data_IF_584563019590
#
_entry.id   IF_584563019590
#
_cell.length_a   1.000
_cell.length_b   1.000
_cell.length_c   1.000
_cell.angle_alpha   90.00
_cell.angle_beta   90.00
_cell.angle_gamma   90.00
#
_symmetry.space_group_name_H-M   'P 1'
#
loop_
_entity.id
_entity.type
_entity.pdbx_description
1 polymer ?
#
# COMPACT_ATOMS: atom_id res chain seq x y z
N UNK A 1 -60.14 -4.09 32.22
CA UNK A 1 -58.80 -5.51 31.89
C UNK A 1 -57.94 -4.80 30.45
N UNK A 2 -58.59 -4.18 29.40
CA UNK A 2 -57.90 -3.90 28.29
C UNK A 2 -56.68 -2.96 28.48
N UNK A 3 -57.08 -1.97 28.71
CA UNK A 3 -56.43 -0.85 29.23
C UNK A 3 -54.88 -0.74 30.06
N UNK A 4 -54.88 -2.02 30.69
CA UNK A 4 -53.41 -2.13 31.50
C UNK A 4 -52.58 -3.35 30.91
N UNK A 5 -53.71 -3.78 29.86
CA UNK A 5 -52.22 -4.77 28.88
C UNK A 5 -51.58 -3.70 28.17
N UNK A 6 -52.77 -3.02 27.66
CA UNK A 6 -51.83 -1.79 26.35
C UNK A 6 -50.85 -1.06 27.29
N UNK A 7 -51.18 -0.48 28.40
CA UNK A 7 -49.77 0.28 29.03
C UNK A 7 -48.54 -0.34 29.30
N UNK A 8 -49.03 -2.00 29.63
CA UNK A 8 -47.90 -2.90 29.93
C UNK A 8 -46.90 -3.48 28.51
N UNK A 9 -47.64 -3.35 27.26
CA UNK A 9 -46.59 -3.68 26.27
C UNK A 9 -45.97 -1.94 25.68
N UNK A 10 -46.63 -0.66 25.65
CA UNK A 10 -46.05 0.32 25.80
C UNK A 10 -45.09 0.77 26.78
N UNK A 11 -44.52 0.03 27.57
CA UNK A 11 -43.64 0.00 29.13
C UNK A 11 -42.48 -1.11 28.64
N UNK A 12 -43.16 -2.37 27.97
CA UNK A 12 -41.51 -2.93 27.90
C UNK A 12 -41.12 -2.63 26.20
N UNK A 13 -41.96 -2.36 25.76
CA UNK A 13 -41.61 -1.25 23.78
C UNK A 13 -40.48 -0.48 24.42
N UNK A 14 -40.76 0.37 25.26
CA UNK A 14 -40.16 1.86 25.78
C UNK A 14 -38.29 0.82 26.61
N UNK A 15 -39.14 0.24 27.27
CA UNK A 15 -37.81 -0.80 28.11
C UNK A 15 -36.98 -1.17 27.32
N UNK A 16 -37.27 -1.59 25.47
CA UNK A 16 -36.33 -2.14 24.86
C UNK A 16 -35.38 -1.12 23.61
N UNK A 17 -36.53 -0.04 24.01
CA UNK A 17 -36.15 0.83 23.22
C UNK A 17 -35.04 1.55 24.17
N UNK A 18 -35.09 1.86 25.58
CA UNK A 18 -34.43 2.84 26.03
C UNK A 18 -32.74 1.72 26.65
N UNK A 19 -33.16 0.83 26.85
CA UNK A 19 -31.86 -0.12 26.71
C UNK A 19 -30.99 -0.34 25.68
N UNK A 20 -31.83 -0.20 24.55
CA UNK A 20 -30.91 0.25 23.15
C UNK A 20 -30.47 1.68 22.61
N UNK A 21 -30.39 2.22 23.80
CA UNK A 21 -29.94 3.84 24.26
C UNK A 21 -28.47 3.53 23.94
N UNK A 22 -27.49 3.27 22.89
CA UNK A 22 -26.39 3.18 22.14
C UNK A 22 -25.48 3.97 22.67
N UNK A 23 -24.66 3.08 23.97
CA UNK A 23 -23.02 3.99 23.86
C UNK A 23 -21.99 3.54 22.48
N UNK A 24 -23.19 4.31 21.56
CA UNK A 24 -21.89 4.33 19.99
C UNK A 24 -20.59 3.94 19.96
N UNK A 25 -19.90 3.39 19.91
CA UNK A 25 -18.54 2.54 19.53
C UNK A 25 -17.61 2.89 21.14
N UNK A 26 -18.45 2.20 21.98
CA UNK A 26 -17.34 2.42 23.80
C UNK A 26 -16.66 0.94 23.10
N UNK A 27 -17.04 0.37 22.94
CA UNK A 27 -15.93 -1.34 22.21
C UNK A 27 -14.91 -1.42 21.37
N UNK A 28 -15.16 -0.34 20.27
CA UNK A 28 -14.36 -0.46 18.99
C UNK A 28 -13.44 0.99 19.35
N UNK A 29 -13.93 2.02 20.09
CA UNK A 29 -13.09 3.18 20.77
C UNK A 29 -12.23 2.29 21.33
N UNK A 30 -12.35 1.48 22.30
CA UNK A 30 -11.58 0.47 22.98
C UNK A 30 -10.39 0.03 22.82
N UNK A 31 -10.71 -0.94 21.34
CA UNK A 31 -9.57 -1.92 20.99
C UNK A 31 -9.16 -0.57 20.15
N UNK A 32 -9.34 0.24 19.87
CA UNK A 32 -8.81 1.31 18.54
C UNK A 32 -7.59 2.27 19.92
N UNK A 33 -8.01 2.61 20.86
CA UNK A 33 -7.44 3.07 21.70
C UNK A 33 -6.61 2.15 22.08
N UNK A 34 -6.56 0.89 22.75
CA UNK A 34 -5.84 -0.11 23.18
C UNK A 34 -4.78 -0.59 22.06
N UNK A 35 -5.15 -0.29 20.95
CA UNK A 35 -4.26 -0.73 19.42
C UNK A 35 -3.37 0.80 19.46
N UNK A 36 -3.70 1.79 19.54
CA UNK A 36 -2.68 2.94 19.96
C UNK A 36 -2.14 3.02 21.16
N UNK A 37 -2.32 2.75 21.92
CA UNK A 37 -1.48 2.55 23.62
C UNK A 37 -0.40 1.50 22.96
N UNK A 38 -0.71 0.00 22.44
CA UNK A 38 0.08 -0.76 22.25
C UNK A 38 1.18 -0.06 20.80
N UNK A 39 0.62 0.61 19.80
CA UNK A 39 1.38 0.85 19.09
C UNK A 39 2.94 2.41 19.78
N UNK A 40 1.75 3.24 20.68
CA UNK A 40 2.66 4.35 21.11
C UNK A 40 3.62 3.83 22.43
N UNK A 41 3.57 2.55 22.89
CA UNK A 41 4.51 1.84 23.84
C UNK A 41 5.71 1.44 22.87
N UNK A 42 5.19 0.47 21.77
CA UNK A 42 6.27 0.11 20.62
C UNK A 42 7.58 1.00 20.26
N UNK A 43 6.67 2.57 19.92
CA UNK A 43 7.67 3.39 19.38
C UNK A 43 7.94 4.53 20.43
N UNK A 44 7.43 4.27 21.90
CA UNK A 44 8.34 4.87 22.58
C UNK A 44 10.09 4.48 22.90
N UNK A 45 9.98 2.99 22.52
CA UNK A 45 11.43 2.30 22.37
C UNK A 45 11.96 2.72 21.56
N UNK A 46 11.84 3.17 20.49
CA UNK A 46 11.85 3.44 18.97
C UNK A 46 13.65 2.85 18.35
N UNK A 47 13.40 1.52 18.22
CA UNK A 47 14.36 0.58 17.92
C UNK A 47 15.07 -0.15 19.17
N UNK A 48 13.89 -0.86 20.13
CA UNK A 48 14.18 -1.66 21.81
C UNK A 48 15.39 -2.29 20.84
N UNK A 49 15.97 -3.37 22.06
CA UNK A 49 16.95 -3.83 21.93
C UNK A 49 16.95 -5.04 21.42
N UNK A 50 16.02 -5.40 20.86
CA UNK A 50 15.37 -6.62 19.54
C UNK A 50 15.56 -6.23 18.30
N UNK A 51 15.23 -4.86 18.17
CA UNK A 51 15.26 -4.33 16.52
C UNK A 51 16.67 -4.19 16.59
N UNK A 52 17.56 -3.16 17.44
CA UNK A 52 18.81 -3.04 16.70
C UNK A 52 19.18 -4.23 16.72
N UNK A 53 19.00 -5.85 17.41
CA UNK A 53 19.68 -6.96 18.16
C UNK A 53 19.55 -7.50 16.10
N UNK A 54 18.63 -7.29 15.76
CA UNK A 54 18.36 -8.11 14.10
C UNK A 54 18.53 -6.94 13.15
N UNK A 55 18.73 -5.93 13.33
CA UNK A 55 19.27 -4.95 12.12
C UNK A 55 20.89 -5.27 12.38
N UNK A 56 21.37 -5.31 13.36
CA UNK A 56 23.02 -5.85 13.47
C UNK A 56 23.09 -6.72 12.66
N UNK A 57 22.65 -8.02 12.86
CA UNK A 57 22.26 -9.19 12.42
C UNK A 57 22.15 -9.59 10.84
N UNK A 58 20.82 -8.92 10.37
CA UNK A 58 21.04 -8.69 9.06
C UNK A 58 22.02 -8.39 8.55
N UNK A 59 22.70 -6.99 8.70
CA UNK A 59 23.26 -6.05 8.09
C UNK A 59 24.48 -7.34 8.41
N UNK A 60 25.37 -7.51 9.28
CA UNK A 60 26.39 -8.33 9.35
C UNK A 60 25.98 -9.98 8.02
N UNK A 61 25.23 -10.24 8.27
CA UNK A 61 24.61 -11.01 7.04
C UNK A 61 24.85 -10.52 6.15
N UNK A 62 24.13 -9.76 5.33
CA UNK A 62 24.56 -9.11 4.08
C UNK A 62 25.53 -8.75 3.10
N UNK A 63 26.48 -8.06 4.40
CA UNK A 63 27.78 -7.41 4.18
C UNK A 63 28.64 -8.84 3.58
N UNK A 64 28.39 -9.75 4.63
CA UNK A 64 29.23 -10.53 4.33
C UNK A 64 28.72 -11.78 2.65
N UNK A 65 27.54 -11.77 2.36
CA UNK A 65 27.42 -12.10 1.28
C UNK A 65 27.89 -11.39 0.30
N UNK A 66 27.73 -10.32 0.39
CA UNK A 66 28.10 -9.19 -0.27
C UNK A 66 29.87 -8.95 -1.00
N UNK A 67 30.50 -9.60 0.25
CA UNK A 67 32.16 -9.52 0.44
C UNK A 67 32.27 -10.70 -0.57
N UNK A 68 31.59 -11.74 -0.11
CA UNK A 68 31.83 -13.34 -0.52
C UNK A 68 31.51 -13.05 -2.35
N UNK A 69 30.54 -12.47 -2.61
CA UNK A 69 29.84 -12.31 -3.86
C UNK A 69 31.30 -11.00 -5.05
N UNK A 70 31.78 -10.15 -4.41
CA UNK A 70 32.55 -9.26 -4.69
C UNK A 70 33.88 -9.87 -4.80
N UNK A 71 34.31 -11.13 -3.98
CA UNK A 71 35.76 -11.94 -3.87
C UNK A 71 35.48 -13.25 -5.41
N UNK A 72 34.32 -13.64 -6.27
CA UNK A 72 33.94 -14.02 -7.02
C UNK A 72 33.76 -13.77 -8.15
N UNK A 73 33.74 -12.40 -8.17
CA UNK A 73 33.68 -11.58 -8.85
C UNK A 73 32.27 -11.67 -9.59
N UNK A 74 31.18 -12.18 -8.88
CA UNK A 74 29.80 -12.32 -9.38
C UNK A 74 29.20 -10.85 -9.15
N UNK A 75 29.64 -9.79 -8.46
CA UNK A 75 28.97 -8.86 -8.59
C UNK A 75 28.69 -7.88 -10.32
N UNK A 76 29.09 -8.45 -11.20
CA UNK A 76 29.01 -7.71 -12.07
C UNK A 76 27.73 -8.58 -13.20
N UNK A 77 27.39 -9.59 -12.53
CA UNK A 77 26.62 -10.97 -13.11
C UNK A 77 24.44 -10.41 -12.48
N UNK A 78 25.05 -9.31 -11.58
CA UNK A 78 23.53 -8.59 -11.16
C UNK A 78 23.39 -7.65 -12.31
N UNK A 79 22.29 -8.18 -13.36
CA UNK A 79 21.38 -6.94 -14.13
C UNK A 79 20.38 -6.26 -13.12
N UNK A 80 20.98 -5.43 -12.75
CA UNK A 80 20.23 -3.96 -11.72
C UNK A 80 18.58 -4.13 -12.51
N UNK A 81 17.81 -4.95 -13.13
CA UNK A 81 16.45 -5.09 -13.84
C UNK A 81 16.40 -6.92 -13.68
N UNK A 82 16.76 -7.85 -13.08
CA UNK A 82 16.16 -9.24 -13.12
C UNK A 82 16.27 -9.65 -11.40
N UNK A 83 16.40 -9.21 -10.12
CA UNK A 83 16.55 -9.32 -9.04
C UNK A 83 15.26 -9.41 -8.40
N UNK A 84 14.12 -9.47 -8.94
CA UNK A 84 12.77 -9.18 -8.51
C UNK A 84 11.45 -10.04 -9.04
N UNK A 85 11.82 -10.36 -10.31
CA UNK A 85 10.71 -11.48 -10.95
C UNK A 85 10.26 -12.61 -9.98
N UNK A 86 11.04 -13.20 -9.64
CA UNK A 86 11.24 -14.81 -9.12
C UNK A 86 10.48 -15.23 -7.77
N UNK A 87 10.54 -13.93 -6.57
CA UNK A 87 10.23 -14.66 -5.56
C UNK A 87 8.76 -14.21 -5.23
N UNK A 88 7.66 -15.19 -4.81
CA UNK A 88 6.30 -15.08 -4.33
C UNK A 88 5.56 -14.73 -5.64
N UNK A 89 4.05 -15.23 -5.72
CA UNK A 89 2.99 -14.48 -6.00
C UNK A 89 2.97 -13.47 -5.56
N UNK A 90 2.79 -12.12 -6.75
CA UNK A 90 3.19 -10.71 -6.68
C UNK A 90 2.16 -10.19 -5.77
N UNK A 91 1.25 -10.80 -5.10
CA UNK A 91 0.14 -9.87 -4.63
C UNK A 91 -0.21 -10.74 -2.89
N UNK A 92 1.07 -11.18 -2.18
CA UNK A 92 0.87 -11.55 -0.84
C UNK A 92 1.35 -10.38 -0.31
N UNK A 93 1.01 -10.30 0.97
CA UNK A 93 1.43 -8.99 1.85
C UNK A 93 2.99 -9.06 2.04
N UNK A 94 3.35 -8.06 2.03
CA UNK A 94 5.06 -8.35 2.90
C UNK A 94 4.50 -8.20 4.34
N UNK A 95 4.76 -9.24 5.16
CA UNK A 95 4.23 -9.14 6.62
C UNK A 95 6.34 -8.94 6.57
N UNK A 96 5.94 -7.46 7.95
CA UNK A 96 7.08 -6.69 8.77
C UNK A 96 7.05 -7.25 9.81
N UNK A 97 7.01 -8.21 10.87
CA UNK A 97 7.71 -8.77 12.44
C UNK A 97 8.56 -9.06 12.50
N UNK A 98 8.83 -8.76 13.88
CA UNK A 98 10.10 -9.26 14.32
C UNK A 98 10.70 -10.68 14.22
N UNK A 99 9.55 -11.64 14.17
CA UNK A 99 9.30 -13.27 14.03
C UNK A 99 10.08 -12.97 12.47
N UNK A 100 9.04 -12.82 11.10
CA UNK A 100 9.39 -12.74 10.09
C UNK A 100 10.66 -12.29 9.67
N UNK A 101 11.53 -11.42 10.14
CA UNK A 101 12.86 -10.96 10.05
C UNK A 101 13.63 -12.10 10.32
N UNK A 102 13.34 -12.41 11.59
CA UNK A 102 14.25 -13.58 12.29
C UNK A 102 14.52 -14.74 11.46
N UNK A 103 13.10 -15.19 11.24
CA UNK A 103 13.02 -16.48 10.30
C UNK A 103 13.89 -16.46 9.10
N UNK A 104 13.46 -15.26 8.65
CA UNK A 104 14.53 -14.29 6.77
C UNK A 104 15.53 -14.63 7.39
N UNK A 105 16.21 -13.76 8.27
CA UNK A 105 17.77 -14.09 8.18
C UNK A 105 18.69 -16.05 8.44
N UNK A 106 17.50 -16.12 9.39
CA UNK A 106 17.79 -17.74 9.61
C UNK A 106 17.49 -18.70 8.41
N UNK A 107 16.83 -18.47 7.36
CA UNK A 107 16.77 -18.98 5.76
C UNK A 107 17.58 -18.06 5.15
N UNK A 108 18.26 -17.21 5.33
CA UNK A 108 19.27 -16.15 4.37
C UNK A 108 20.49 -17.34 4.99
N UNK A 109 20.76 -17.29 6.10
CA UNK A 109 22.02 -18.21 6.63
C UNK A 109 22.40 -19.17 6.18
N UNK A 110 21.00 -20.35 6.53
CA UNK A 110 20.88 -21.52 6.09
C UNK A 110 21.48 -21.85 4.72
N UNK A 111 20.66 -21.47 4.05
CA UNK A 111 21.35 -20.96 1.96
C UNK A 111 22.61 -20.45 1.77
N UNK A 112 23.08 -19.21 2.51
CA UNK A 112 24.63 -19.13 2.82
C UNK A 112 25.72 -20.04 2.87
N UNK A 113 25.30 -20.79 3.92
CA UNK A 113 25.89 -21.93 4.43
C UNK A 113 25.90 -23.16 4.09
N UNK A 114 25.05 -23.61 2.86
CA UNK A 114 24.87 -24.59 1.57
C UNK A 114 25.29 -24.40 0.75
N UNK A 115 25.57 -22.90 0.39
CA UNK A 115 25.61 -22.27 -1.01
C UNK A 115 27.19 -22.08 -1.02
N UNK A 116 28.07 -21.94 0.55
CA UNK A 116 29.02 -21.69 0.36
C UNK A 116 30.08 -22.95 0.27
N UNK A 117 29.12 -24.01 0.38
CA UNK A 117 30.42 -25.99 0.95
C UNK A 117 30.26 -26.24 -0.65
N UNK A 118 29.33 -25.68 -1.77
CA UNK A 118 29.32 -26.31 -2.65
C UNK A 118 29.49 -26.15 -4.08
N UNK A 119 31.30 -24.93 -3.93
CA UNK A 119 31.98 -24.46 -4.78
C UNK A 119 31.36 -24.47 -5.94
N UNK A 120 30.60 -23.32 -5.32
CA UNK A 120 29.33 -22.27 -6.16
C UNK A 120 28.68 -22.47 -7.84
N UNK A 121 27.71 -22.60 -8.17
CA UNK A 121 26.68 -22.93 -9.50
C UNK A 121 25.81 -21.51 -9.50
N UNK A 122 26.58 -20.33 -10.93
CA UNK A 122 26.19 -18.81 -10.63
C UNK A 122 24.87 -18.65 -10.60
N UNK A 123 23.47 -19.16 -10.75
CA UNK A 123 22.06 -18.81 -10.25
C UNK A 123 21.89 -19.07 -8.86
N UNK A 124 22.48 -19.97 -8.31
CA UNK A 124 22.00 -19.70 -6.61
C UNK A 124 22.56 -18.50 -5.97
N UNK A 125 23.82 -17.91 -6.38
CA UNK A 125 24.13 -16.99 -6.09
C UNK A 125 23.29 -15.07 -6.22
N UNK A 126 22.53 -15.53 -7.14
CA UNK A 126 21.75 -14.12 -7.82
C UNK A 126 20.34 -14.91 -6.51
N UNK A 127 19.94 -15.29 -6.61
CA UNK A 127 18.61 -15.93 -5.63
C UNK A 127 19.49 -15.23 -4.02
N UNK A 128 20.30 -15.81 -3.93
CA UNK A 128 21.36 -15.28 -2.14
C UNK A 128 20.87 -13.55 -2.18
N UNK A 129 21.81 -13.11 -3.54
CA UNK A 129 21.54 -11.73 -3.27
C UNK A 129 20.16 -11.07 -3.29
N UNK A 130 19.43 -11.25 -3.96
CA UNK A 130 17.72 -11.27 -4.10
C UNK A 130 17.42 -11.07 -2.94
N UNK A 131 17.38 -12.47 -2.24
CA UNK A 131 16.58 -12.65 -0.50
C UNK A 131 17.72 -11.66 0.59
N UNK A 132 19.02 -11.23 -0.13
CA UNK A 132 19.92 -10.83 1.17
C UNK A 132 19.00 -8.96 0.68
N UNK A 133 19.10 -8.64 -0.46
CA UNK A 133 18.68 -7.28 -0.91
C UNK A 133 17.00 -6.86 -0.43
N UNK A 134 16.16 -8.11 -0.14
CA UNK A 134 15.05 -8.36 0.10
C UNK A 134 15.11 -7.95 1.57
N UNK A 135 16.48 -8.55 2.20
CA UNK A 135 16.13 -8.38 3.74
C UNK A 135 16.61 -7.11 3.84
N UNK A 136 17.46 -6.78 3.33
CA UNK A 136 17.96 -5.08 3.83
C UNK A 136 16.70 -4.34 3.55
N UNK A 137 15.84 -4.35 2.97
CA UNK A 137 14.64 -3.69 2.69
C UNK A 137 13.86 -3.85 3.70
N UNK A 138 13.31 -5.23 3.88
CA UNK A 138 12.59 -5.42 5.12
C UNK A 138 12.84 -5.04 6.32
N UNK A 139 13.92 -4.82 7.07
CA UNK A 139 14.66 -4.72 7.74
C UNK A 139 14.79 -3.28 8.03
N UNK A 140 14.45 -2.49 7.15
CA UNK A 140 15.30 -0.84 7.42
C UNK A 140 13.60 -0.48 7.19
N UNK A 141 12.69 -0.70 6.90
CA UNK A 141 11.42 -0.43 6.76
C UNK A 141 10.72 -1.07 7.94
N UNK A 142 11.37 -2.33 8.20
CA UNK A 142 10.39 -2.42 9.67
C UNK A 142 11.13 -1.26 11.06
N UNK A 143 12.28 -1.29 10.91
CA UNK A 143 13.03 -0.22 11.56
C UNK A 143 12.94 1.17 12.01
N UNK A 144 12.60 1.61 10.66
CA UNK A 144 11.98 3.17 10.48
C UNK A 144 10.40 2.94 10.96
N UNK A 145 9.81 2.26 10.92
CA UNK A 145 8.16 2.25 11.53
C UNK A 145 8.11 2.08 12.32
N UNK A 146 9.08 1.64 13.60
CA UNK A 146 8.72 0.67 14.72
C UNK A 146 9.06 2.29 15.44
N UNK A 147 9.21 3.53 14.82
CA UNK A 147 9.54 4.73 15.54
C UNK A 147 7.89 5.46 14.50
N UNK A 148 7.06 5.17 14.04
CA UNK A 148 5.90 5.30 13.37
C UNK A 148 4.97 4.79 13.34
N UNK A 149 4.73 3.71 14.60
CA UNK A 149 3.45 2.56 14.45
C UNK A 149 2.32 3.36 14.53
N UNK A 150 2.14 4.49 15.73
CA UNK A 150 1.04 5.03 16.07
C UNK A 150 0.51 5.92 14.72
N UNK A 151 0.99 5.73 13.50
CA UNK A 151 0.76 6.09 12.26
C UNK A 151 0.15 5.46 11.26
N UNK A 152 0.44 3.89 11.50
CA UNK A 152 0.46 2.90 10.95
C UNK A 152 -0.99 2.19 11.58
N UNK A 153 -1.41 2.63 12.44
CA UNK A 153 -3.26 2.24 13.12
C UNK A 153 -3.87 3.02 12.49
N UNK A 154 -4.17 2.46 11.10
CA UNK A 154 -5.30 3.48 10.39
C UNK A 154 -6.05 1.99 10.52
N UNK A 155 -7.73 2.63 11.02
CA UNK A 155 -8.86 1.40 10.75
C UNK A 155 -8.91 1.42 8.97
N UNK A 156 -8.81 2.18 8.21
CA UNK A 156 -9.43 2.45 7.21
C UNK A 156 -8.29 1.31 6.10
N UNK A 157 -7.16 1.30 5.87
CA UNK A 157 -6.03 0.61 5.94
C UNK A 157 -6.17 -0.62 6.04
N UNK A 158 -7.07 -1.26 7.61
CA UNK A 158 -7.05 -2.38 8.26
C UNK A 158 -8.27 -2.55 7.02
N UNK A 159 -8.95 -2.05 7.27
CA UNK A 159 -10.37 -2.39 6.38
C UNK A 159 -10.76 -2.63 4.84
N UNK A 160 -9.43 -2.20 4.05
CA UNK A 160 -8.68 -2.12 2.67
C UNK A 160 -8.19 -4.05 2.38
N UNK A 161 -7.17 -4.25 3.39
CA UNK A 161 -7.06 -5.34 4.18
C UNK A 161 -8.11 -6.20 3.69
N UNK A 162 -9.12 -6.02 4.58
CA UNK A 162 -9.84 -7.13 4.93
C UNK A 162 -11.21 -6.89 4.07
N UNK A 163 -11.40 -6.02 2.86
CA UNK A 163 -11.60 -6.15 1.26
C UNK A 163 -10.82 -7.31 0.52
N UNK A 164 -9.59 -7.13 0.55
CA UNK A 164 -9.30 -7.67 -0.64
C UNK A 164 -9.15 -8.94 -0.21
N UNK A 165 -8.82 -9.95 1.32
CA UNK A 165 -9.47 -11.00 1.49
C UNK A 165 -10.49 -11.56 1.52
N UNK A 166 -11.37 -10.88 1.48
CA UNK A 166 -12.54 -11.68 1.12
C UNK A 166 -12.84 -11.44 -0.26
N UNK A 167 -12.70 -10.72 -1.33
CA UNK A 167 -12.55 -10.26 -2.60
C UNK A 167 -12.28 -11.37 -3.18
N UNK A 168 -10.93 -12.14 -2.23
CA UNK A 168 -9.79 -13.08 -3.11
C UNK A 168 -11.15 -14.68 -3.27
N UNK A 169 -11.88 -14.86 -2.13
CA UNK A 169 -12.45 -15.77 -1.49
C UNK A 169 -13.93 -15.47 -2.34
N UNK A 170 -14.60 -14.55 -2.70
CA UNK A 170 -16.39 -14.43 -2.83
C UNK A 170 -16.42 -14.09 -4.31
N UNK A 171 -15.38 -12.95 -4.74
CA UNK A 171 -15.42 -13.08 -5.76
C UNK A 171 -15.93 -13.34 -7.29
N UNK A 172 -16.32 -13.20 -7.93
CA UNK A 172 -16.43 -14.29 -9.06
C UNK A 172 -16.08 -13.64 -10.99
N UNK A 173 -16.40 -11.74 -10.49
CA UNK A 173 -16.00 -11.42 -12.04
C UNK A 173 -15.65 -9.73 -11.64
N UNK A 174 -14.42 -9.21 -12.75
CA UNK A 174 -13.87 -8.33 -12.28
C UNK A 174 -13.06 -8.18 -11.63
N UNK A 175 -13.04 -9.20 -10.29
CA UNK A 175 -11.97 -9.34 -9.13
C UNK A 175 -10.76 -8.23 -9.60
N UNK A 176 -9.85 -7.83 -8.43
CA UNK A 176 -8.49 -7.82 -8.46
C UNK A 176 -7.92 -9.03 -8.31
N UNK A 177 -7.12 -8.89 -9.46
CA UNK A 177 -6.34 -9.91 -9.57
C UNK A 177 -5.61 -9.94 -8.34
N UNK A 178 -5.92 -11.11 -7.39
CA UNK A 178 -5.18 -11.19 -6.41
C UNK A 178 -5.33 -12.61 -6.16
N UNK A 179 -4.17 -13.01 -6.15
CA UNK A 179 -3.27 -14.39 -5.54
C UNK A 179 -3.11 -14.67 -4.08
N UNK A 180 -3.82 -13.94 -3.72
CA UNK A 180 -4.25 -14.53 -2.06
C UNK A 180 -4.67 -15.71 -1.95
N UNK A 181 -3.47 -16.56 -1.41
CA UNK A 181 -3.33 -17.74 -1.13
C UNK A 181 -4.78 -18.08 -0.70
N UNK A 182 -5.67 -18.70 -0.89
CA UNK A 182 -7.18 -18.68 0.20
C UNK A 182 -6.91 -19.45 1.12
N UNK A 183 -6.49 -18.43 2.23
CA UNK A 183 -6.52 -18.83 3.33
C UNK A 183 -7.90 -19.27 3.91
N UNK A 184 -8.13 -20.26 4.30
CA UNK A 184 -9.50 -20.70 4.47
C UNK A 184 -10.06 -19.97 6.00
N UNK A 185 -10.88 -18.67 6.10
CA UNK A 185 -11.15 -17.95 7.21
C UNK A 185 -12.30 -18.92 7.60
N UNK A 186 -12.44 -19.32 9.20
CA UNK A 186 -12.91 -19.80 9.91
C UNK A 186 -14.25 -18.72 9.81
N UNK A 187 -15.92 -19.47 10.22
CA UNK A 187 -16.59 -18.55 10.44
C UNK A 187 -16.80 -17.20 11.43
N UNK A 188 -16.18 -17.33 12.45
CA UNK A 188 -15.67 -15.94 13.20
C UNK A 188 -14.92 -15.24 12.43
N UNK A 189 -13.80 -15.19 12.12
CA UNK A 189 -12.76 -14.51 11.22
C UNK A 189 -13.65 -14.11 10.06
N UNK A 190 -13.86 -14.69 9.04
CA UNK A 190 -14.89 -14.30 8.26
C UNK A 190 -15.96 -13.01 8.62
N UNK A 191 -16.64 -13.51 9.30
CA UNK A 191 -17.62 -12.34 9.87
C UNK A 191 -17.17 -11.32 10.48
N UNK A 192 -15.77 -11.18 11.25
CA UNK A 192 -15.34 -10.11 11.85
C UNK A 192 -14.98 -9.23 10.26
N UNK A 193 -13.40 -9.86 9.75
CA UNK A 193 -13.61 -9.99 8.13
C UNK A 193 -14.37 -8.73 7.27
N UNK A 194 -15.94 -9.36 7.16
CA UNK A 194 -16.73 -8.83 6.39
C UNK A 194 -17.26 -7.13 7.19
N UNK A 195 -17.52 -7.12 8.49
CA UNK A 195 -18.17 -6.40 9.06
C UNK A 195 -16.93 -5.25 9.07
N UNK A 196 -15.93 -5.37 8.92
CA UNK A 196 -14.61 -4.36 8.92
C UNK A 196 -14.58 -3.83 7.24
N UNK A 197 -14.42 -4.88 6.60
CA UNK A 197 -14.90 -4.57 4.97
C UNK A 197 -16.16 -3.93 4.52
N UNK A 198 -17.50 -4.27 4.86
CA UNK A 198 -18.04 -3.86 5.00
C UNK A 198 -18.75 -2.05 5.98
N UNK A 199 -18.03 -1.91 6.70
CA UNK A 199 -18.09 -0.89 8.04
C UNK A 199 -17.17 0.49 6.90
N UNK A 200 -16.43 0.33 5.76
CA UNK A 200 -16.27 1.31 4.44
C UNK A 200 -17.28 1.84 4.08
N UNK A 201 -18.38 1.71 3.80
CA UNK A 201 -19.69 2.46 3.06
C UNK A 201 -20.81 2.07 3.97
N UNK A 202 -20.93 1.38 5.02
CA UNK A 202 -22.24 1.22 6.21
C UNK A 202 -22.28 1.53 7.74
N UNK A 203 -22.86 1.44 8.38
CA UNK A 203 -22.60 1.37 10.05
C UNK A 203 -21.58 0.04 10.13
N UNK A 204 -21.05 -0.22 10.88
CA UNK A 204 -20.26 -1.84 11.30
C UNK A 204 -21.84 -2.36 12.02
N UNK A 205 -22.69 -1.94 13.21
CA UNK A 205 -23.71 -2.67 13.95
C UNK A 205 -24.83 -3.19 12.36
N UNK A 206 -24.83 -2.26 11.20
CA UNK A 206 -25.80 -2.83 10.69
C UNK A 206 -25.03 -4.22 9.69
N UNK A 207 -23.73 -3.54 9.20
CA UNK A 207 -23.31 -4.81 8.61
C UNK A 207 -23.05 -6.37 9.82
N UNK A 208 -22.77 -6.34 10.94
CA UNK A 208 -23.19 -7.15 11.96
C UNK A 208 -24.45 -7.88 11.90
N UNK A 209 -25.37 -7.13 11.79
CA UNK A 209 -26.78 -7.92 11.97
C UNK A 209 -27.63 -8.11 10.74
N UNK A 210 -27.01 -7.83 9.65
CA UNK A 210 -27.25 -8.36 7.90
C UNK A 210 -26.53 -9.80 7.84
N UNK A 211 -25.31 -9.28 8.54
CA UNK A 211 -24.29 -10.46 7.84
C UNK A 211 -25.08 -11.81 8.89
N UNK A 212 -25.87 -11.65 10.09
CA UNK A 212 -26.16 -12.81 11.18
C UNK A 212 -27.48 -13.27 10.43
N UNK A 213 -28.28 -12.19 9.64
CA UNK A 213 -29.62 -12.59 9.40
C UNK A 213 -29.16 -13.38 7.93
N UNK A 214 -28.16 -12.99 7.25
CA UNK A 214 -27.82 -13.84 5.58
C UNK A 214 -27.46 -14.91 5.74
N UNK A 215 -26.72 -15.43 7.54
CA UNK A 215 -26.16 -16.21 7.41
C UNK A 215 -27.67 -17.60 8.12
N UNK A 216 -28.25 -16.66 8.58
CA UNK A 216 -29.59 -17.59 8.99
C UNK A 216 -30.21 -17.97 7.95
N UNK A 217 -30.15 -17.26 7.35
CA UNK A 217 -31.47 -17.56 5.74
C UNK A 217 -30.51 -18.50 4.66
N UNK A 218 -29.09 -18.46 4.93
CA UNK A 218 -28.80 -19.43 4.40
C UNK A 218 -28.27 -18.58 2.79
N UNK A 219 -28.31 -17.23 3.07
CA UNK A 219 -28.09 -16.10 1.83
C UNK A 219 -26.41 -15.46 2.03
N UNK A 220 -25.49 -16.04 2.78
CA UNK A 220 -24.33 -15.41 3.22
C UNK A 220 -23.33 -15.18 2.10
N UNK A 221 -23.16 -16.45 1.14
CA UNK A 221 -22.51 -15.78 -0.29
C UNK A 221 -23.04 -14.65 -0.79
N UNK A 222 -24.44 -15.11 -1.47
CA UNK A 222 -24.95 -14.08 -2.55
C UNK A 222 -24.70 -12.51 -2.07
N UNK A 223 -24.92 -12.42 -0.17
CA UNK A 223 -24.63 -10.84 0.29
C UNK A 223 -23.41 -10.15 0.57
N UNK A 224 -22.18 -11.25 0.85
CA UNK A 224 -20.87 -11.49 0.42
C UNK A 224 -20.56 -10.34 -0.82
N UNK A 225 -21.14 -10.72 -1.61
CA UNK A 225 -20.72 -10.17 -3.29
C UNK A 225 -21.59 -9.35 -3.68
N UNK A 226 -22.77 -9.11 -2.87
CA UNK A 226 -23.41 -7.75 -3.28
C UNK A 226 -22.58 -6.73 -2.32
N UNK A 227 -22.07 -6.59 -1.58
CA UNK A 227 -21.14 -6.03 -0.44
C UNK A 227 -19.61 -5.89 -0.84
N UNK A 228 -19.33 -6.40 -1.24
CA UNK A 228 -18.21 -6.69 -2.59
C UNK A 228 -18.41 -5.47 -3.27
N UNK A 229 -19.30 -5.73 -4.13
CA UNK A 229 -19.54 -4.35 -5.26
C UNK A 229 -19.83 -3.41 -4.89
N UNK A 230 -20.74 -3.14 -4.00
CA UNK A 230 -20.43 -2.02 -3.14
C UNK A 230 -19.05 -0.93 -2.70
N UNK A 231 -18.83 -1.69 -1.52
CA UNK A 231 -17.34 -1.60 -1.21
C UNK A 231 -16.16 -1.21 -2.41
N UNK A 232 -16.16 -2.02 -3.51
CA UNK A 232 -15.49 -2.15 -4.86
C UNK A 232 -15.21 -0.55 -4.99
N UNK A 233 -15.98 -0.02 -4.70
CA UNK A 233 -16.88 1.36 -5.28
C UNK A 233 -15.67 2.45 -4.46
N UNK A 234 -15.71 2.59 -3.37
CA UNK A 234 -14.94 3.09 -2.19
C UNK A 234 -13.53 2.58 -1.85
N UNK A 235 -13.04 1.30 -2.68
CA UNK A 235 -11.72 1.15 -2.62
C UNK A 235 -10.85 1.56 -4.19
N UNK A 236 -11.63 1.80 -4.97
CA UNK A 236 -11.42 2.43 -6.15
C UNK A 236 -10.98 3.68 -5.84
N UNK A 237 -12.11 4.32 -5.32
CA UNK A 237 -11.65 5.59 -4.75
C UNK A 237 -10.82 6.03 -4.34
N UNK A 238 -10.61 5.15 -2.69
CA UNK A 238 -9.70 5.35 -1.70
C UNK A 238 -8.33 5.17 -2.34
N UNK A 239 -7.93 4.44 -3.28
CA UNK A 239 -6.25 3.91 -3.78
C UNK A 239 -6.31 4.70 -5.05
N UNK A 240 -7.19 4.61 -5.97
CA UNK A 240 -6.91 5.52 -7.29
C UNK A 240 -7.32 6.24 -7.58
N UNK A 241 -8.24 6.57 -6.41
CA UNK A 241 -8.68 8.39 -6.75
C UNK A 241 -7.80 9.37 -6.44
N UNK A 242 -8.35 10.63 -7.08
CA UNK A 242 -7.11 11.46 -7.45
C UNK A 242 -7.96 12.72 -6.16
N UNK A 243 -7.06 13.15 -5.86
CA UNK A 243 -7.21 14.73 -4.77
C UNK A 243 -7.09 15.71 -5.21
N UNK A 244 -7.15 17.00 -4.80
CA UNK A 244 -7.58 18.04 -5.37
C UNK A 244 -5.76 17.90 -5.96
N UNK A 245 -5.58 18.02 -6.93
CA UNK A 245 -4.30 18.86 -8.24
C UNK A 245 -3.69 19.88 -6.73
N UNK A 246 -2.40 20.00 -7.07
CA UNK A 246 -1.36 20.78 -6.46
C UNK A 246 -1.59 22.07 -7.43
N UNK A 247 -2.21 22.38 -8.32
CA UNK A 247 -2.30 23.14 -9.36
C UNK A 247 -3.80 22.97 -10.12
N UNK A 248 -3.86 24.40 -11.20
CA UNK A 248 -4.89 24.33 -12.25
C UNK A 248 -3.97 23.54 -13.47
N UNK A 249 -4.71 22.57 -13.66
CA UNK A 249 -4.14 21.53 -14.95
C UNK A 249 -5.14 22.82 -16.41
N UNK A 250 -4.22 22.74 -17.38
CA UNK A 250 -4.92 23.29 -18.92
C UNK A 250 -5.23 21.40 -19.16
N UNK A 251 -6.50 21.09 -19.49
CA UNK A 251 -6.39 20.40 -20.25
C UNK A 251 -7.65 20.62 -21.93
N UNK A 252 -6.93 20.20 -22.86
CA UNK A 252 -8.53 20.41 -23.81
C UNK A 252 -8.14 19.11 -24.91
N UNK A 253 -9.06 18.82 -25.92
CA UNK A 253 -9.12 17.71 -26.45
C UNK A 253 -9.09 18.22 -27.72
N UNK A 254 -7.72 17.49 -28.16
CA UNK A 254 -7.38 18.10 -29.63
C UNK A 254 -7.18 17.34 -30.83
N UNK A 255 -7.70 16.35 -30.73
CA UNK A 255 -8.49 15.45 -31.80
C UNK A 255 -9.71 14.70 -31.73
N UNK A 256 -10.39 13.80 -32.20
CA UNK A 256 -11.89 12.88 -31.70
C UNK A 256 -11.19 12.04 -30.85
N UNK A 257 -9.61 11.80 -30.76
CA UNK A 257 -9.68 10.42 -29.62
C UNK A 257 -8.33 11.26 -28.86
N UNK A 258 -7.71 11.98 -28.94
CA UNK A 258 -6.48 12.43 -27.95
C UNK A 258 -6.96 13.70 -27.54
N UNK A 259 -6.27 13.55 -26.23
CA UNK A 259 -6.22 14.79 -25.21
C UNK A 259 -5.10 15.38 -25.03
N UNK A 260 -4.79 16.74 -25.05
CA UNK A 260 -3.61 17.61 -24.62
C UNK A 260 -4.04 17.96 -23.06
N UNK A 261 -2.57 17.71 -22.27
CA UNK A 261 -2.82 18.02 -20.68
C UNK A 261 -1.49 19.06 -20.66
N UNK A 262 -1.44 20.16 -20.42
CA UNK A 262 -0.85 21.14 -20.19
C UNK A 262 -0.02 21.62 -18.76
N UNK A 263 0.50 21.10 -18.71
CA UNK A 263 1.73 21.21 -17.34
C UNK A 263 2.68 22.37 -16.71
N UNK A 264 2.09 23.28 -15.87
CA UNK A 264 2.90 24.19 -16.04
C UNK A 264 3.85 24.03 -15.26
N UNK A 265 4.96 24.23 -15.68
CA UNK A 265 6.83 23.65 -15.40
C UNK A 265 7.38 24.78 -14.48
N UNK A 266 8.58 25.37 -13.51
CA UNK A 266 9.12 26.35 -12.92
C UNK A 266 10.11 26.63 -13.71
N UNK A 267 10.81 27.40 -14.73
CA UNK A 267 12.32 26.75 -15.08
C UNK A 267 13.30 26.96 -13.74
N UNK A 268 14.61 26.19 -14.20
CA UNK A 268 15.48 26.49 -13.37
C UNK A 268 16.01 25.10 -13.37
N UNK A 269 16.92 24.40 -12.58
CA UNK A 269 17.85 23.46 -12.63
C UNK A 269 17.04 21.89 -12.42
N UNK A 270 17.07 20.92 -13.12
CA UNK A 270 16.49 20.06 -13.23
C UNK A 270 14.87 19.93 -14.53
N UNK A 271 14.53 20.93 -14.79
CA UNK A 271 13.34 21.61 -15.75
C UNK A 271 13.41 20.53 -17.03
N UNK A 272 14.58 19.92 -17.78
CA UNK A 272 14.16 19.19 -18.64
C UNK A 272 14.76 17.90 -18.09
N UNK A 273 14.80 16.93 -16.96
CA UNK A 273 14.70 15.73 -16.81
C UNK A 273 13.53 15.63 -15.83
N UNK A 274 13.05 16.41 -15.45
CA UNK A 274 11.18 16.57 -14.96
C UNK A 274 10.64 16.48 -16.02
N UNK A 275 10.48 17.03 -17.50
CA UNK A 275 9.83 16.95 -18.14
C UNK A 275 9.85 15.84 -18.82
N UNK A 276 11.29 15.21 -19.31
CA UNK A 276 11.50 13.50 -19.51
C UNK A 276 10.99 12.81 -18.68
N UNK A 277 10.99 12.38 -17.54
CA UNK A 277 10.53 12.06 -16.72
C UNK A 277 8.70 11.75 -17.21
N UNK A 278 8.08 13.21 -16.82
CA UNK A 278 6.99 13.24 -17.04
C UNK A 278 6.02 12.54 -18.37
N UNK A 279 7.34 12.94 -19.30
CA UNK A 279 6.89 12.56 -21.22
C UNK A 279 6.99 10.99 -21.08
N UNK A 280 8.10 10.49 -20.53
CA UNK A 280 7.91 9.24 -20.61
C UNK A 280 7.27 8.05 -19.95
N UNK A 281 6.66 8.73 -18.84
CA UNK A 281 5.86 7.86 -18.26
C UNK A 281 4.27 8.42 -18.27
N UNK A 282 3.52 9.28 -18.64
CA UNK A 282 2.50 9.93 -18.10
C UNK A 282 1.82 10.11 -19.85
N UNK A 283 2.52 9.98 -20.81
CA UNK A 283 1.93 9.83 -21.86
C UNK A 283 1.35 8.65 -22.76
N UNK A 284 0.40 8.49 -23.29
CA UNK A 284 -0.19 7.63 -23.86
C UNK A 284 -0.52 7.81 -25.32
N UNK A 285 -1.28 7.08 -25.46
CA UNK A 285 -2.06 7.20 -26.92
C UNK A 285 -3.30 7.73 -27.04
N UNK A 286 -3.85 7.88 -25.86
CA UNK A 286 -4.94 8.72 -25.74
C UNK A 286 -4.42 10.42 -25.10
N UNK A 287 -3.71 10.28 -24.56
CA UNK A 287 -3.09 11.79 -23.59
C UNK A 287 -1.70 11.96 -24.22
N UNK A 288 -1.13 13.54 -24.65
CA UNK A 288 -0.46 14.49 -24.91
C UNK A 288 -0.10 15.23 -23.78
N UNK A 289 1.38 15.47 -23.56
CA UNK A 289 1.17 16.17 -22.04
C UNK A 289 2.43 17.31 -22.93
N UNK A 290 1.95 18.34 -22.33
CA UNK A 290 2.76 20.07 -22.81
C UNK A 290 3.02 20.16 -21.89
N UNK A 291 3.88 21.26 -21.83
CA UNK A 291 4.48 21.55 -20.43
C UNK A 291 4.42 23.64 -21.06
N UNK A 292 4.17 24.46 -19.84
CA UNK A 292 3.89 25.78 -20.07
C UNK A 292 5.02 26.18 -18.98
N UNK A 293 5.88 27.39 -19.38
CA UNK A 293 6.75 28.01 -17.93
C UNK A 293 5.29 28.90 -17.37
N UNK A 294 5.48 28.52 -15.99
CA UNK A 294 4.96 29.36 -14.72
C UNK A 294 6.33 29.68 -13.96
N UNK A 295 5.66 30.37 -12.92
CA UNK A 295 6.34 30.89 -11.49
C UNK A 295 6.22 29.72 -10.65
N UNK A 296 5.11 28.99 -10.74
CA UNK A 296 4.01 28.26 -9.85
C UNK A 296 4.32 26.95 -10.22
N UNK A 297 5.09 26.80 -11.37
CA UNK A 297 5.16 25.49 -12.00
C UNK A 297 5.57 24.53 -11.05
N UNK A 298 5.68 23.30 -11.22
CA UNK A 298 6.27 21.86 -10.87
C UNK A 298 7.92 22.54 -11.10
N UNK A 299 8.50 22.03 -10.31
CA UNK A 299 9.85 22.10 -10.15
C UNK A 299 10.23 21.08 -9.16
N UNK A 300 11.65 20.32 -9.41
CA UNK A 300 12.75 19.52 -8.68
C UNK A 300 13.67 20.41 -7.56
N UNK A 301 13.58 20.03 -6.64
CA UNK A 301 14.71 19.85 -5.47
C UNK A 301 15.54 19.51 -4.94
N UNK A 302 16.50 19.30 -5.49
CA UNK A 302 17.71 18.11 -4.92
C UNK A 302 17.75 18.63 -3.58
N UNK A 303 18.11 17.33 -2.81
CA UNK A 303 18.62 17.26 -0.86
C UNK A 303 19.54 15.92 -1.19
N UNK A 304 20.42 15.51 -0.93
CA UNK A 304 20.96 14.59 -0.19
C UNK A 304 20.74 13.93 0.97
N UNK A 305 19.76 14.46 1.91
CA UNK A 305 19.36 14.06 3.35
C UNK A 305 18.37 13.66 3.57
N UNK A 306 16.93 13.41 2.06
CA UNK A 306 15.96 13.81 2.53
C UNK A 306 15.21 12.27 1.27
N UNK A 307 14.62 11.28 1.96
CA UNK A 307 13.85 10.32 0.64
C UNK A 307 12.65 11.41 -0.06
N UNK A 308 12.89 10.98 -1.64
CA UNK A 308 12.38 11.65 -2.64
C UNK A 308 10.86 11.85 -2.34
N UNK A 309 9.78 13.03 -2.17
CA UNK A 309 8.38 13.20 -2.02
C UNK A 309 8.37 14.72 -2.43
N UNK A 310 7.41 14.78 -2.61
CA UNK A 310 6.28 16.03 -3.13
C UNK A 310 6.22 16.85 -1.54
N UNK A 311 6.50 18.11 -1.01
CA UNK A 311 6.68 18.78 -0.36
C UNK A 311 5.16 18.91 0.32
N UNK A 312 4.74 18.68 1.41
CA UNK A 312 4.00 19.13 2.11
C UNK A 312 3.24 20.32 2.32
N UNK A 313 3.85 21.13 2.11
CA UNK A 313 3.75 23.08 2.27
C UNK A 313 3.35 23.72 1.16
N UNK A 314 4.47 23.12 0.16
CA UNK A 314 4.34 23.53 -1.01
C UNK A 314 4.29 22.43 -2.46
N UNK A 315 3.43 21.78 -2.80
CA UNK A 315 3.01 20.57 -3.72
C UNK A 315 3.72 20.74 -5.09
N UNK A 316 3.82 22.12 -5.59
CA UNK A 316 4.76 22.43 -6.50
C UNK A 316 6.25 21.64 -6.39
N UNK A 317 6.63 21.25 -5.26
CA UNK A 317 8.06 21.12 -5.51
C UNK A 317 8.09 19.36 -4.73
N UNK A 318 9.10 18.97 -5.89
CA UNK A 318 9.29 17.40 -5.57
C UNK A 318 10.87 17.60 -5.31
N UNK A 319 10.60 17.09 -3.70
CA UNK A 319 12.43 17.14 -3.12
C UNK A 319 13.14 15.77 -3.97
N UNK A 320 13.68 15.86 -4.42
CA UNK A 320 14.51 14.62 -5.23
C UNK A 320 15.57 14.01 -4.20
N UNK A 321 15.67 13.14 -4.10
CA UNK A 321 17.17 12.57 -3.22
C UNK A 321 18.26 12.33 -4.31
N UNK A 322 19.27 13.45 -4.05
CA UNK A 322 20.68 13.38 -5.02
C UNK A 322 21.75 12.43 -5.61
N UNK A 323 21.20 11.38 -4.54
CA UNK A 323 21.86 10.05 -4.50
C UNK A 323 21.28 9.00 -5.82
N UNK A 324 19.80 9.58 -5.82
CA UNK A 324 19.20 8.41 -6.83
C UNK A 324 20.25 8.74 -8.46
N UNK A 325 20.20 7.74 -9.26
CA UNK A 325 20.86 8.08 -10.19
C UNK A 325 20.20 6.72 -11.57
N UNK A 326 20.46 7.01 -13.07
CA UNK A 326 20.35 6.09 -13.65
C UNK A 326 18.41 5.91 -13.82
N UNK A 327 18.20 5.06 -14.04
CA UNK A 327 16.27 4.68 -14.72
C UNK A 327 15.29 4.81 -13.00
N UNK A 328 15.99 5.05 -11.80
CA UNK A 328 15.68 4.65 -10.78
C UNK A 328 14.85 6.19 -10.80
N UNK A 329 16.12 7.30 -10.91
CA UNK A 329 15.87 8.70 -10.72
C UNK A 329 14.43 9.21 -11.66
N UNK A 330 14.87 8.71 -12.61
CA UNK A 330 13.55 9.06 -13.67
C UNK A 330 11.89 8.68 -13.42
N UNK A 331 11.78 7.24 -12.73
CA UNK A 331 10.90 6.07 -12.39
C UNK A 331 10.40 7.00 -11.06
N UNK A 332 11.45 7.82 -9.55
CA UNK A 332 11.32 8.24 -8.89
C UNK A 332 10.39 9.95 -9.53
N UNK A 333 11.06 10.64 -9.97
CA UNK A 333 10.23 11.61 -10.75
C UNK A 333 9.11 11.48 -11.03
N UNK A 334 8.76 10.16 -11.86
CA UNK A 334 7.29 10.35 -12.69
C UNK A 334 6.35 9.75 -11.40
N UNK A 335 6.84 8.95 -10.15
CA UNK A 335 6.08 8.79 -9.99
C UNK A 335 5.61 9.84 -8.30
N UNK A 336 7.06 10.90 -8.02
CA UNK A 336 6.56 12.06 -7.44
C UNK A 336 5.15 12.85 -8.14
N UNK A 337 5.43 12.69 -9.44
CA UNK A 337 4.80 13.99 -10.37
C UNK A 337 3.11 13.64 -10.33
N UNK A 338 2.98 11.61 -9.89
CA UNK A 338 1.81 11.34 -9.87
C UNK A 338 1.08 12.12 -8.72
N UNK A 339 1.35 11.96 -7.51
CA UNK A 339 1.26 12.53 -6.22
C UNK A 339 1.20 14.85 -6.47
N UNK A 340 1.74 14.63 -7.31
CA UNK A 340 1.60 16.35 -7.94
C UNK A 340 0.27 16.77 -8.57
N UNK A 341 0.03 15.31 -9.31
CA UNK A 341 -1.49 15.60 -10.13
C UNK A 341 -2.42 15.14 -8.86
N UNK A 342 -2.33 14.78 -7.58
CA UNK A 342 -2.91 14.60 -6.47
C UNK A 342 -3.40 12.97 -6.70
N UNK A 343 -2.76 12.31 -7.02
CA UNK A 343 -2.55 10.48 -6.90
C UNK A 343 -2.25 9.96 -5.68
N UNK A 344 -2.72 9.09 -5.11
CA UNK A 344 -2.61 8.12 -3.82
C UNK A 344 -1.10 7.44 -3.96
N UNK A 345 -0.33 6.60 -3.22
CA UNK A 345 0.23 5.63 -3.60
C UNK A 345 -0.77 4.55 -3.29
N UNK A 346 -0.32 3.66 -4.27
CA UNK A 346 -0.84 2.37 -4.61
C UNK A 346 -0.41 1.33 -3.79
N UNK A 347 -0.48 1.25 -2.50
CA UNK A 347 0.08 0.61 -1.57
C UNK A 347 -1.05 0.64 -0.21
N UNK A 348 -1.62 -0.34 0.31
CA UNK A 348 -1.85 -0.40 1.77
C UNK A 348 -0.47 -0.70 2.99
N UNK A 349 -1.01 0.06 3.61
CA UNK A 349 0.12 -0.15 4.79
C UNK A 349 -0.53 0.28 6.06
N UNK A 350 -0.13 -0.86 6.99
CA UNK A 350 -0.73 -0.71 8.66
C UNK A 350 -0.15 -1.66 9.45
N UNK A 351 -0.56 -1.35 10.58
CA UNK A 351 0.10 -1.98 11.77
C UNK A 351 -0.83 -3.16 12.59
N UNK A 352 -0.81 -4.25 12.33
CA UNK A 352 -1.04 -5.41 13.03
C UNK A 352 -1.04 -5.32 14.72
N UNK A 353 -1.89 -4.44 15.69
CA UNK A 353 -1.28 -4.67 16.78
C UNK A 353 -1.79 -6.17 17.81
N UNK A 354 -2.45 -6.98 17.03
CA UNK A 354 -2.58 -8.40 17.39
C UNK A 354 -1.27 -9.23 16.94
N UNK A 355 -0.56 -9.02 16.25
CA UNK A 355 0.52 -9.80 16.03
C UNK A 355 1.27 -9.07 16.00
N UNK A 356 1.50 -8.07 16.28
CA UNK A 356 2.84 -7.06 15.83
C UNK A 356 3.20 -6.89 15.03
N UNK A 357 2.63 -6.98 14.00
CA UNK A 357 3.10 -6.96 12.58
C UNK A 357 2.89 -5.71 11.43
N UNK A 358 4.01 -5.49 10.64
CA UNK A 358 3.19 -4.03 9.92
C UNK A 358 2.94 -5.25 8.65
N UNK A 359 1.46 -4.54 8.33
CA UNK A 359 1.84 -5.12 6.82
C UNK A 359 1.27 -4.62 5.89
N UNK A 360 2.09 -4.65 4.48
CA UNK A 360 2.39 -4.09 3.26
C UNK A 360 1.87 -4.74 1.94
N UNK A 361 0.74 -4.01 0.94
CA UNK A 361 0.59 -4.57 0.04
C UNK A 361 0.83 -3.88 -1.37
N UNK A 362 1.35 -3.96 -2.00
CA UNK A 362 1.55 -3.25 -3.46
C UNK A 362 0.17 -4.07 -4.36
N UNK A 363 -0.77 -2.96 -4.21
CA UNK A 363 -1.27 -3.36 -5.23
C UNK A 363 -1.33 -3.24 -6.57
N UNK A 364 -1.37 -4.09 -7.40
CA UNK A 364 -1.34 -4.15 -8.99
C UNK A 364 0.73 -4.50 -9.58
N UNK A 365 1.18 -5.01 -8.20
CA UNK A 365 2.44 -5.30 -8.57
C UNK A 365 2.92 -6.11 -9.67
N UNK A 366 2.17 -7.07 -9.99
CA UNK A 366 2.23 -7.86 -11.07
C UNK A 366 2.10 -7.49 -12.11
N UNK A 367 1.80 -6.49 -12.64
CA UNK A 367 1.15 -5.28 -13.69
C UNK A 367 2.34 -3.92 -14.07
N UNK A 368 3.29 -3.83 -12.89
CA UNK A 368 4.20 -3.22 -12.65
C UNK A 368 3.83 -1.82 -12.62
N UNK A 369 3.16 -0.88 -11.82
CA UNK A 369 2.38 -0.18 -11.78
C UNK A 369 3.52 1.05 -10.69
N UNK A 370 4.22 1.92 -11.42
CA UNK A 370 5.33 2.84 -10.58
C UNK A 370 4.42 3.30 -9.47
N UNK A 371 3.05 3.71 -9.36
CA UNK A 371 2.11 4.50 -8.22
C UNK A 371 2.56 3.39 -6.99
N UNK A 372 2.98 2.45 -7.33
CA UNK A 372 2.59 1.36 -6.30
C UNK A 372 4.15 1.02 -5.84
N UNK A 373 5.52 0.66 -6.57
CA UNK A 373 6.27 0.35 -6.07
C UNK A 373 7.08 1.44 -7.21
N UNK A 374 8.60 1.29 -6.93
CA UNK A 374 9.56 2.07 -7.88
C UNK A 374 10.48 0.94 -8.62
N UNK A 375 10.50 -0.60 -7.67
CA UNK A 375 11.13 -1.36 -8.17
C UNK A 375 10.55 -2.53 -8.61
N UNK A 376 9.27 -2.31 -8.97
CA UNK A 376 8.58 -3.45 -9.85
C UNK A 376 7.70 -2.68 -11.11
N UNK A 377 7.74 -1.43 -10.50
CA UNK A 377 6.65 -0.12 -11.32
C UNK A 377 7.82 -0.05 -12.46
N UNK A 378 6.89 -0.26 -13.91
CA UNK A 378 7.98 -0.17 -15.36
C UNK A 378 6.97 0.84 -15.91
N UNK A 379 6.12 1.16 -15.77
CA UNK A 379 5.11 2.19 -16.02
C UNK A 379 3.78 2.95 -15.75
N UNK A 380 3.09 3.90 -16.18
CA UNK A 380 2.45 4.31 -15.49
C UNK A 380 0.87 3.35 -15.88
N UNK A 381 -0.17 2.76 -15.19
CA UNK A 381 -1.35 1.85 -16.22
C UNK A 381 -1.95 2.81 -16.57
N UNK A 382 -2.40 2.85 -17.60
CA UNK A 382 -3.74 3.49 -18.73
C UNK A 382 -4.84 3.93 -17.77
N UNK A 383 -5.21 3.11 -16.53
CA UNK A 383 -6.40 3.82 -15.94
C UNK A 383 -6.20 5.16 -15.49
N UNK A 384 -4.63 5.63 -15.11
CA UNK A 384 -4.10 6.46 -14.49
C UNK A 384 -4.69 8.07 -15.84
N UNK A 385 -4.43 7.63 -16.74
CA UNK A 385 -4.45 8.96 -18.01
C UNK A 385 -5.87 8.67 -18.14
N UNK A 386 -6.61 8.06 -17.91
CA UNK A 386 -8.05 7.93 -18.24
C UNK A 386 -8.59 8.79 -17.01
N UNK A 387 -8.46 8.62 -15.78
CA UNK A 387 -8.94 9.30 -14.63
C UNK A 387 -8.51 11.11 -14.80
N UNK A 388 -7.49 11.28 -15.11
CA UNK A 388 -6.68 12.71 -15.53
C UNK A 388 -7.49 12.97 -16.36
N UNK A 389 -7.77 12.62 -17.67
CA UNK A 389 -8.91 12.58 -19.08
C UNK A 389 -10.03 13.20 -18.09
N UNK A 390 -10.98 12.44 -17.43
CA UNK A 390 -12.24 12.75 -16.77
C UNK A 390 -12.19 14.20 -16.34
N UNK A 391 -11.27 14.07 -15.49
CA UNK A 391 -10.63 15.52 -14.24
C UNK A 391 -10.65 16.30 -14.87
N UNK A 392 -9.76 16.45 -15.77
CA UNK A 392 -9.11 17.77 -16.16
C UNK A 392 -9.63 18.38 -17.55
N UNK A 393 -10.15 17.66 -18.62
CA UNK A 393 -10.78 17.65 -19.85
C UNK A 393 -12.06 17.53 -20.40
N UNK A 394 -13.06 17.01 -19.32
CA UNK A 394 -14.24 17.08 -19.19
C UNK A 394 -14.67 17.90 -18.22
#
# INVERSE_FOLDING_TARGET
MSKVLSNLRVLVTLFFVVSCGVGKNSSLNHEAQLSYFKASEATGTCGGEKAISLDKSASELIETIKNQSTLQGLQYLIQTNSMLERHGNFLTPIILGSHEIESSIDELRSLYEREAERSFVGTNWLTLLEKADFLDMSIKRWTFHQCHLTNLVDSDSQELSDYLEIESLYCTEGCVESDFRRAKLNDKELRKKFISMCSLVERRNSCAVKFDIATLNKLKTPYIQEKLSHVKNYFEKAIYGIKNPAFDFSCKKNTSSQYELTIPIKAGPGKFELENAIRKFWESDKLVVKFSDSEQGVRLQYSSEVVSRVESTNPHIILLNGKLSGDFRVKTIAHEFGHVLGFRDCYIEYYDTSKEEIIYYELERSQGNLMCSLSYGTNIPKKYSEILIQRFCN
#
